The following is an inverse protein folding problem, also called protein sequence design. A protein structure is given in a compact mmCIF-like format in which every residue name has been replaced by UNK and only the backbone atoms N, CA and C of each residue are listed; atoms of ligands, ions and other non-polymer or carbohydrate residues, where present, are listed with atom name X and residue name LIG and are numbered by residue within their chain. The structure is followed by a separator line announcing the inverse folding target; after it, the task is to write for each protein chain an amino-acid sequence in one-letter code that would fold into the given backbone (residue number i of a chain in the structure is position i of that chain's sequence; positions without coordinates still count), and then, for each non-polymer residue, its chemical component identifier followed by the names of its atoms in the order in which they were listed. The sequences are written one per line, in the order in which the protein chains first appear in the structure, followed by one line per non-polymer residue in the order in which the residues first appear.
data_IF_956802613151
#
_entry.id   IF_956802613151
#
_cell.length_a   1.000
_cell.length_b   1.000
_cell.length_c   1.000
_cell.angle_alpha   90.00
_cell.angle_beta   90.00
_cell.angle_gamma   90.00
#
_symmetry.space_group_name_H-M   'P 1'
#
loop_
_entity.id
_entity.type
_entity.pdbx_description
1 polymer ?
#
# COMPACT_ATOMS: atom_id res chain seq x y z
N UNK A 1 -9.06 6.78 -17.48
CA UNK A 1 -8.98 7.63 -16.54
C UNK A 1 -8.99 7.16 -14.67
N UNK A 2 -8.03 7.49 -14.23
CA UNK A 2 -7.53 7.11 -13.04
C UNK A 2 -8.26 7.87 -12.08
N UNK A 3 -9.15 6.88 -10.91
CA UNK A 3 -9.94 7.64 -9.53
C UNK A 3 -9.57 7.75 -8.80
N UNK A 4 -9.58 8.51 -7.51
CA UNK A 4 -8.72 9.39 -6.48
C UNK A 4 -9.30 7.90 -5.57
N UNK A 5 -10.37 7.72 -5.29
CA UNK A 5 -10.93 6.60 -4.51
C UNK A 5 -10.49 5.41 -4.74
N UNK A 6 -10.14 5.01 -5.64
CA UNK A 6 -9.66 3.70 -6.24
C UNK A 6 -8.14 3.50 -5.75
N UNK A 7 -7.26 4.81 -5.71
CA UNK A 7 -5.33 5.18 -5.42
C UNK A 7 -5.77 5.12 -3.84
N UNK A 8 -7.35 5.48 -3.08
CA UNK A 8 -7.39 5.57 -1.41
C UNK A 8 -7.07 4.53 -0.99
N UNK A 9 -8.29 3.19 -2.05
CA UNK A 9 -8.75 1.93 -1.54
C UNK A 9 -7.22 1.28 -1.66
N UNK A 10 -6.74 1.56 -2.20
CA UNK A 10 -5.63 0.59 -2.83
C UNK A 10 -4.28 0.73 -1.58
N UNK A 11 -4.05 2.40 -1.37
CA UNK A 11 -3.52 2.55 0.06
C UNK A 11 -3.43 1.68 1.09
N UNK A 12 -5.26 1.90 1.72
CA UNK A 12 -5.73 1.51 2.70
C UNK A 12 -5.98 -0.15 2.86
N UNK A 13 -6.03 -0.92 1.96
CA UNK A 13 -5.59 -2.23 1.83
C UNK A 13 -4.53 -2.70 1.88
N UNK A 14 -3.32 -1.32 2.04
CA UNK A 14 -1.91 -2.36 1.71
C UNK A 14 -1.78 -2.01 3.36
N UNK A 15 -2.46 -1.20 4.30
CA UNK A 15 -1.63 -0.76 5.64
C UNK A 15 -2.03 -2.48 6.31
N UNK A 16 -1.52 -2.16 7.68
CA UNK A 16 -1.85 -3.16 8.70
C UNK A 16 -2.98 -2.95 9.38
N UNK A 17 -3.43 -1.75 9.14
CA UNK A 17 -4.99 -1.46 9.69
C UNK A 17 -5.36 -0.07 9.21
N UNK A 18 -6.61 0.07 8.96
CA UNK A 18 -7.53 1.77 8.43
C UNK A 18 -6.86 3.24 9.37
N UNK A 19 -7.21 4.15 9.11
CA UNK A 19 -7.11 5.26 10.08
C UNK A 19 -8.64 5.61 10.08
N UNK A 20 -8.91 5.73 11.78
CA UNK A 20 -10.16 5.96 11.68
C UNK A 20 -10.21 7.17 12.53
N UNK A 21 -10.85 8.32 12.80
CA UNK A 21 -10.81 9.56 13.40
C UNK A 21 -11.33 9.61 15.53
N UNK A 22 -12.69 9.22 15.02
CA UNK A 22 -13.39 8.97 16.21
C UNK A 22 -13.67 7.64 16.61
N UNK A 23 -13.48 6.79 17.82
CA UNK A 23 -13.33 5.41 17.87
C UNK A 23 -13.92 4.93 19.28
N UNK A 24 -15.09 4.58 19.24
CA UNK A 24 -15.11 3.95 20.70
C UNK A 24 -14.62 3.11 21.14
N UNK A 25 -14.45 2.59 22.44
CA UNK A 25 -13.97 1.53 23.14
C UNK A 25 -13.90 -0.02 22.27
N UNK A 26 -14.87 -0.34 21.57
CA UNK A 26 -14.97 -1.38 21.25
C UNK A 26 -14.57 -1.33 19.50
N UNK A 27 -14.27 -0.14 18.85
CA UNK A 27 -13.80 -0.13 17.70
C UNK A 27 -12.26 -0.14 17.71
N UNK A 28 -11.55 1.04 18.81
CA UNK A 28 -10.13 0.85 18.89
C UNK A 28 -9.37 -0.61 19.15
N UNK A 29 -10.28 -1.31 20.27
CA UNK A 29 -10.43 -2.71 20.31
C UNK A 29 -10.16 -3.87 19.51
N UNK A 30 -10.83 -3.41 18.42
CA UNK A 30 -11.32 -4.04 16.59
C UNK A 30 -9.62 -3.81 16.24
N UNK A 31 -9.77 -2.30 15.97
CA UNK A 31 -8.71 -1.87 15.07
C UNK A 31 -7.27 -1.56 15.84
N UNK A 32 -7.01 -2.04 17.09
CA UNK A 32 -5.67 -2.80 17.83
C UNK A 32 -5.73 -4.44 16.96
N UNK A 33 -6.50 -5.23 17.15
CA UNK A 33 -6.55 -6.53 16.83
C UNK A 33 -6.19 -6.90 15.31
N UNK A 34 -6.59 -5.97 14.72
CA UNK A 34 -6.61 -5.78 13.37
C UNK A 34 -5.33 -5.75 13.22
N UNK A 35 -4.70 -4.60 13.42
CA UNK A 35 -2.85 -4.27 13.46
C UNK A 35 -1.87 -4.82 14.01
N UNK A 36 -2.75 -5.67 14.37
CA UNK A 36 -1.58 -6.80 15.65
C UNK A 36 -1.46 -7.90 14.53
N UNK A 37 -3.07 -8.37 14.09
CA UNK A 37 -3.24 -9.90 13.14
C UNK A 37 -2.51 -9.88 11.89
N UNK A 38 -2.64 -8.52 10.92
CA UNK A 38 -1.24 -8.40 10.33
C UNK A 38 -0.54 -6.93 10.26
N UNK A 39 0.73 -7.60 10.77
CA UNK A 39 1.96 -6.06 10.89
C UNK A 39 2.61 -6.47 9.58
N UNK A 40 3.23 -5.26 9.24
CA UNK A 40 3.61 -4.84 7.48
C UNK A 40 4.41 -3.96 7.92
N UNK A 41 5.99 -4.59 7.23
CA UNK A 41 7.17 -3.75 7.28
C UNK A 41 6.73 -2.60 6.69
N UNK A 42 7.88 -1.59 6.21
CA UNK A 42 7.77 -0.56 5.37
C UNK A 42 7.57 -0.90 3.91
N UNK A 43 8.33 -1.77 3.82
CA UNK A 43 8.15 -2.40 2.11
C UNK A 43 7.50 -3.45 1.92
N UNK A 44 6.75 -3.84 2.77
CA UNK A 44 5.26 -4.69 2.51
C UNK A 44 4.01 -4.02 2.15
N UNK A 45 3.70 -2.74 2.64
CA UNK A 45 2.85 -1.73 2.29
C UNK A 45 3.55 -1.78 0.81
N UNK A 46 4.18 -1.11 0.35
CA UNK A 46 4.81 -0.77 -0.93
C UNK A 46 4.73 -1.74 -1.82
N UNK A 47 4.96 -3.22 -1.62
CA UNK A 47 4.52 -4.65 -2.03
C UNK A 47 2.77 -4.62 -2.59
N UNK A 48 2.53 -4.25 -1.43
CA UNK A 48 1.07 -4.71 -1.40
C UNK A 48 0.10 -3.65 -2.56
N UNK A 49 0.94 -2.42 -2.40
CA UNK A 49 0.39 -1.15 -3.11
C UNK A 49 0.60 -1.06 -4.85
N UNK A 50 1.70 -2.08 -4.58
CA UNK A 50 1.86 -2.27 -6.20
C UNK A 50 1.16 -3.63 -6.89
N UNK A 51 0.86 -4.96 -6.17
CA UNK A 51 -0.03 -5.96 -6.15
C UNK A 51 -1.23 -5.16 -6.48
N UNK A 52 -1.99 -4.43 -5.91
CA UNK A 52 -3.38 -4.09 -5.99
C UNK A 52 -3.49 -3.21 -7.06
N UNK A 53 -2.51 -2.62 -7.26
CA UNK A 53 -2.47 -1.06 -8.27
C UNK A 53 -2.22 -1.89 -9.92
N UNK A 54 -1.54 -3.23 -9.83
CA UNK A 54 -1.40 -3.81 -11.27
C UNK A 54 -3.20 -4.71 -11.24
N UNK A 55 -3.24 -5.50 -10.12
CA UNK A 55 -4.98 -5.69 -10.51
C UNK A 55 -6.04 -5.00 -10.57
N UNK A 56 -5.85 -3.35 -9.95
CA UNK A 56 -7.14 -2.70 -10.56
C UNK A 56 -6.82 -1.89 -11.99
N UNK A 57 -5.41 -1.66 -12.11
CA UNK A 57 -5.21 -1.23 -13.41
C UNK A 57 -4.38 -1.79 -14.98
N UNK A 58 -3.98 -3.11 -14.68
CA UNK A 58 -3.14 -3.74 -15.66
C UNK A 58 -3.88 -3.63 -16.99
N UNK A 59 -5.53 -3.29 -16.99
CA UNK A 59 -5.92 -3.37 -18.54
C UNK A 59 -6.82 -2.12 -18.97
N UNK A 60 -6.65 -1.27 -18.45
CA UNK A 60 -7.08 0.26 -18.01
C UNK A 60 -6.21 1.53 -18.65
N UNK A 61 -4.59 0.85 -18.09
CA UNK A 61 -4.29 1.76 -18.44
C UNK A 61 -2.65 1.67 -19.12
N UNK A 62 -2.20 2.32 -20.21
CA UNK A 62 -0.98 2.17 -20.98
C UNK A 62 0.05 1.19 -20.20
N UNK A 63 0.77 0.79 -20.65
CA UNK A 63 2.12 -0.21 -19.69
C UNK A 63 3.24 0.99 -19.56
N UNK A 64 3.43 2.04 -20.34
CA UNK A 64 4.44 3.22 -20.31
C UNK A 64 4.13 4.10 -19.29
N UNK A 65 2.96 3.64 -18.71
CA UNK A 65 2.41 4.54 -17.50
C UNK A 65 3.39 4.37 -16.49
N UNK A 66 4.36 5.65 -15.74
CA UNK A 66 5.00 5.58 -14.52
C UNK A 66 4.28 5.82 -13.06
N UNK A 67 4.32 4.65 -12.26
CA UNK A 67 3.95 4.89 -10.88
C UNK A 67 5.14 5.18 -9.95
N UNK A 68 4.89 6.04 -9.00
CA UNK A 68 5.31 5.72 -7.93
C UNK A 68 4.90 5.63 -6.45
N UNK A 69 5.11 4.51 -6.02
CA UNK A 69 4.65 4.38 -4.85
C UNK A 69 5.82 3.86 -3.50
N UNK A 70 4.97 4.84 -2.33
CA UNK A 70 6.27 5.54 -1.86
C UNK A 70 5.55 5.32 0.10
N UNK A 71 6.23 4.49 0.99
CA UNK A 71 5.73 5.07 2.03
C UNK A 71 6.78 5.17 3.08
N UNK A 72 6.44 5.78 4.14
CA UNK A 72 7.53 6.11 5.48
C UNK A 72 6.45 5.46 6.43
N UNK A 73 7.49 5.09 7.30
CA UNK A 73 7.22 5.24 9.34
C UNK A 73 8.16 5.93 9.84
N UNK A 74 7.28 6.66 10.72
CA UNK A 74 7.41 7.54 11.86
C UNK A 74 7.73 6.64 13.25
N UNK A 75 9.35 6.31 13.16
CA UNK A 75 9.43 5.01 13.82
C UNK A 75 9.44 5.69 15.87
N UNK A 76 8.45 4.45 16.49
CA UNK A 76 9.00 5.27 17.66
C UNK A 76 9.59 5.25 18.76
N UNK A 77 10.96 3.79 17.91
CA UNK A 77 12.00 3.53 18.97
C UNK A 77 13.28 3.73 18.25
N UNK A 78 13.52 4.69 17.28
CA UNK A 78 14.05 5.06 16.76
C UNK A 78 14.41 6.57 16.37
N UNK A 79 15.55 7.38 16.41
CA UNK A 79 15.94 8.42 15.78
C UNK A 79 15.51 9.19 14.48
N UNK A 80 15.27 8.17 13.87
CA UNK A 80 15.00 8.21 12.41
C UNK A 80 13.71 7.75 11.48
N UNK A 81 12.79 8.00 10.42
CA UNK A 81 12.04 7.19 9.79
C UNK A 81 12.65 5.96 9.20
N UNK A 82 11.77 5.06 8.87
CA UNK A 82 12.05 4.34 7.57
C UNK A 82 11.56 4.16 6.53
N UNK A 83 11.66 4.58 5.35
CA UNK A 83 11.19 4.18 3.86
C UNK A 83 10.96 3.43 3.11
N UNK A 84 10.06 3.20 2.04
CA UNK A 84 10.30 2.32 0.86
C UNK A 84 9.87 3.13 0.27
N UNK A 85 10.22 2.64 -1.57
CA UNK A 85 10.00 3.40 -2.46
C UNK A 85 9.67 2.38 -3.68
N UNK A 86 9.24 1.97 -4.26
CA UNK A 86 9.19 1.45 -6.10
C UNK A 86 8.46 2.47 -6.62
N UNK A 87 9.50 2.89 -8.12
CA UNK A 87 9.73 3.78 -8.88
C UNK A 87 9.75 2.82 -9.87
N UNK A 88 8.66 2.77 -10.86
CA UNK A 88 8.69 1.85 -12.18
C UNK A 88 7.34 1.92 -12.90
N UNK A 89 7.09 1.42 -14.54
CA UNK A 89 6.21 1.87 -15.46
C UNK A 89 5.38 0.39 -14.80
N UNK A 90 3.93 0.57 -15.61
CA UNK A 90 2.59 -0.58 -15.43
C UNK A 90 3.30 -1.52 -15.88
N UNK A 91 3.95 -1.88 -17.13
CA UNK A 91 4.60 -2.94 -17.84
C UNK A 91 5.50 -3.89 -17.17
N UNK A 92 6.22 -3.35 -16.42
CA UNK A 92 7.52 -3.65 -15.48
C UNK A 92 6.54 -4.06 -14.15
N UNK A 93 5.87 -3.29 -13.16
CA UNK A 93 4.94 -3.98 -12.10
C UNK A 93 4.15 -5.24 -12.66
N UNK A 94 3.27 -5.25 -13.76
CA UNK A 94 2.42 -6.24 -13.94
C UNK A 94 3.45 -8.01 -14.18
N UNK A 95 4.48 -7.56 -14.96
CA UNK A 95 5.37 -8.43 -14.50
C UNK A 95 6.30 -8.55 -13.89
N UNK A 96 6.59 -8.04 -13.09
CA UNK A 96 7.06 -8.34 -11.68
C UNK A 96 5.90 -9.26 -10.24
N UNK A 97 4.97 -8.36 -10.62
CA UNK A 97 3.60 -9.21 -9.88
C UNK A 97 3.65 -10.46 -10.50
N UNK A 98 3.65 -11.39 -12.06
CA UNK A 98 3.11 -12.06 -12.27
C UNK A 98 4.42 -13.41 -11.98
N UNK A 99 5.15 -12.78 -11.66
CA UNK A 99 6.29 -13.31 -11.32
C UNK A 99 7.42 -14.19 -12.48
N UNK A 100 6.97 -13.08 -13.88
CA UNK A 100 7.89 -13.71 -15.26
C UNK A 100 8.77 -12.30 -15.01
N UNK A 101 10.11 -12.85 -15.00
CA UNK A 101 11.58 -11.95 -15.48
C UNK A 101 11.27 -11.84 -16.73
#
# INVERSE_FOLDING_TARGET
MVDVYDLVEIIEQSMSAPIQDVLKRTDEASLVRMGFSRPRFVEDVVRNMAYELVQRYRDRLSQDTVFTLRQRNFESIHKHDVKAEIRSTLGELIRWVSGIE
#
